data_IF_644240114443
#
_entry.id   IF_644240114443
#
_cell.length_a   1.000
_cell.length_b   1.000
_cell.length_c   1.000
_cell.angle_alpha   90.00
_cell.angle_beta   90.00
_cell.angle_gamma   90.00
#
_symmetry.space_group_name_H-M   'P 1'
#
loop_
_entity.id
_entity.type
_entity.pdbx_description
1 polymer ?
#
# COMPACT_ATOMS: atom_id res chain seq x y z
N UNK A 1 21.20 -9.67 -28.14
CA UNK A 1 19.96 -9.19 -27.81
C UNK A 1 19.66 -8.22 -27.60
N UNK A 2 18.98 -7.14 -28.50
CA UNK A 2 18.61 -6.17 -27.97
C UNK A 2 17.66 -5.80 -26.81
N UNK A 3 17.76 -5.91 -26.06
CA UNK A 3 17.13 -5.42 -24.75
C UNK A 3 15.84 -4.31 -24.88
N UNK A 4 14.77 -5.07 -25.85
CA UNK A 4 13.82 -3.67 -25.89
C UNK A 4 13.43 -3.36 -24.72
N UNK A 5 14.09 -1.82 -24.60
CA UNK A 5 12.88 -1.19 -23.42
C UNK A 5 11.96 -1.15 -23.34
N UNK A 6 10.98 -1.47 -22.21
CA UNK A 6 9.33 -1.68 -21.86
C UNK A 6 9.34 -0.59 -21.91
N UNK A 7 7.97 0.29 -23.07
CA UNK A 7 8.58 1.95 -22.45
C UNK A 7 7.09 2.23 -21.07
N UNK A 8 7.45 3.51 -20.68
CA UNK A 8 6.66 3.52 -18.91
C UNK A 8 5.27 3.46 -19.42
N UNK A 9 4.38 3.49 -20.55
CA UNK A 9 3.01 3.23 -20.64
C UNK A 9 2.65 1.60 -20.36
N UNK A 10 3.82 0.89 -20.41
CA UNK A 10 3.17 -0.57 -20.50
C UNK A 10 3.98 -0.92 -19.31
N UNK A 11 4.40 -0.65 -18.71
CA UNK A 11 4.64 -0.73 -17.41
C UNK A 11 3.31 -0.79 -16.23
N UNK A 12 3.91 -1.31 -14.94
CA UNK A 12 2.86 -1.08 -14.25
C UNK A 12 3.53 0.46 -12.96
N UNK A 13 2.32 1.12 -12.93
CA UNK A 13 3.07 2.05 -11.45
C UNK A 13 2.65 1.33 -10.34
N UNK A 14 3.30 1.66 -9.77
CA UNK A 14 3.99 1.70 -7.91
C UNK A 14 3.67 2.76 -7.29
N UNK A 15 2.43 3.47 -6.86
CA UNK A 15 2.45 4.55 -5.97
C UNK A 15 2.23 4.29 -4.77
N UNK A 16 3.08 4.83 -4.00
CA UNK A 16 3.53 4.52 -2.41
C UNK A 16 3.40 5.56 -1.68
N UNK A 17 3.17 5.68 -0.61
CA UNK A 17 3.26 6.52 0.19
C UNK A 17 3.06 5.96 1.84
N UNK A 18 4.08 6.95 2.48
CA UNK A 18 4.00 6.75 4.31
C UNK A 18 3.59 8.07 5.00
N UNK A 19 4.02 8.04 6.19
CA UNK A 19 3.66 9.12 6.82
C UNK A 19 2.98 9.85 6.64
N UNK A 20 1.56 9.55 6.08
CA UNK A 20 0.29 10.20 6.48
C UNK A 20 -0.02 10.80 8.02
N UNK A 21 0.28 9.48 8.86
CA UNK A 21 0.20 9.96 10.46
C UNK A 21 1.53 10.05 10.94
N UNK A 22 1.96 11.66 11.08
CA UNK A 22 3.40 11.43 11.53
C UNK A 22 4.00 10.83 11.99
N UNK A 23 3.44 10.14 13.56
CA UNK A 23 4.05 9.01 14.09
C UNK A 23 4.46 7.71 14.10
N UNK A 24 4.60 7.43 12.89
CA UNK A 24 4.15 6.00 12.19
C UNK A 24 5.59 5.56 11.83
N UNK A 25 6.87 6.14 12.26
CA UNK A 25 7.93 6.59 11.95
C UNK A 25 8.72 5.33 11.44
N UNK A 26 8.11 4.01 11.79
CA UNK A 26 8.42 2.63 11.22
C UNK A 26 7.90 2.47 9.73
N UNK A 27 7.06 3.01 9.06
CA UNK A 27 6.35 2.87 7.62
C UNK A 27 7.88 3.93 7.13
N UNK A 28 8.41 4.39 7.40
CA UNK A 28 9.89 4.88 7.15
C UNK A 28 10.97 4.48 6.98
N UNK A 29 11.11 3.48 7.61
CA UNK A 29 12.14 2.41 7.76
C UNK A 29 11.94 1.30 6.95
N UNK A 30 10.57 1.07 6.41
CA UNK A 30 10.08 -0.20 5.56
C UNK A 30 10.40 0.42 3.69
N UNK A 31 9.61 2.01 3.70
CA UNK A 31 9.90 2.75 2.68
C UNK A 31 11.73 2.86 2.91
N UNK A 32 12.41 3.43 3.61
CA UNK A 32 13.96 2.99 3.30
C UNK A 32 14.69 2.00 2.55
N UNK A 33 14.17 0.58 3.47
CA UNK A 33 14.32 -0.65 2.89
C UNK A 33 14.27 -0.72 1.34
N UNK A 34 12.67 -0.55 0.83
CA UNK A 34 12.11 -0.76 -0.63
C UNK A 34 13.33 0.44 -1.36
N UNK A 35 13.65 1.71 -0.68
CA UNK A 35 14.72 2.28 -1.54
C UNK A 35 15.77 2.33 -2.05
N UNK A 36 16.41 1.55 -0.89
CA UNK A 36 17.75 1.10 -0.87
C UNK A 36 17.69 -0.51 -1.71
N UNK A 37 16.38 -1.23 -1.66
CA UNK A 37 16.57 -2.12 -3.04
C UNK A 37 16.33 -2.03 -4.52
N UNK A 38 15.36 -1.02 -4.45
CA UNK A 38 14.80 -0.33 -5.39
C UNK A 38 16.52 0.80 -5.99
N UNK A 39 17.00 0.96 -5.14
CA UNK A 39 18.60 1.61 -6.03
C UNK A 39 19.58 0.75 -6.44
N UNK A 40 19.37 -0.61 -5.73
CA UNK A 40 20.44 -1.10 -5.68
C UNK A 40 20.72 -2.27 -7.34
N UNK A 41 21.37 -3.00 -7.37
CA UNK A 41 22.55 -2.99 -8.54
C UNK A 41 21.76 -4.86 -8.47
N UNK A 42 20.89 -5.75 -7.31
CA UNK A 42 20.53 -6.89 -7.80
C UNK A 42 19.84 -7.59 -8.74
N UNK A 43 19.65 -8.25 -9.43
CA UNK A 43 18.98 -8.69 -10.66
C UNK A 43 18.07 -8.85 -10.60
N UNK A 44 17.19 -8.78 -9.27
CA UNK A 44 15.80 -8.61 -8.99
C UNK A 44 15.19 -7.53 -8.86
N UNK A 45 16.33 -6.42 -8.56
CA UNK A 45 16.00 -4.83 -8.56
C UNK A 45 16.25 -4.29 -9.65
N UNK A 46 16.64 -4.72 -10.91
CA UNK A 46 16.86 -4.36 -12.35
C UNK A 46 15.89 -4.57 -12.80
N UNK A 47 14.97 -6.00 -12.73
CA UNK A 47 13.91 -6.37 -13.04
C UNK A 47 12.68 -5.82 -12.50
N UNK A 48 13.21 -5.50 -11.48
CA UNK A 48 11.11 -5.25 -10.90
C UNK A 48 11.44 -3.74 -11.58
N UNK A 49 13.00 -2.88 -11.85
CA UNK A 49 12.81 -1.43 -13.09
C UNK A 49 12.68 -1.47 -13.95
N UNK A 50 12.37 -2.71 -14.55
CA UNK A 50 11.90 -2.94 -16.23
C UNK A 50 10.98 -2.88 -16.42
N UNK A 51 9.86 -3.57 -15.20
CA UNK A 51 8.85 -3.91 -15.13
C UNK A 51 7.32 -2.68 -14.56
N UNK A 52 8.30 -1.63 -13.74
CA UNK A 52 7.93 -1.04 -12.89
C UNK A 52 7.94 0.49 -13.03
N UNK A 53 6.67 1.49 -12.96
CA UNK A 53 7.60 3.15 -12.30
C UNK A 53 7.19 3.23 -11.41
N UNK A 54 8.04 3.56 -10.40
CA UNK A 54 7.79 3.71 -8.85
C UNK A 54 7.62 5.08 -8.82
N UNK A 55 6.61 5.71 -8.24
CA UNK A 55 6.56 6.82 -7.52
C UNK A 55 5.92 6.79 -5.97
N UNK A 56 6.86 7.30 -5.46
CA UNK A 56 7.00 6.80 -4.14
C UNK A 56 6.93 8.76 -3.35
N UNK A 57 5.79 8.98 -2.44
CA UNK A 57 5.89 9.93 -1.21
C UNK A 57 6.48 9.28 -0.40
N UNK A 58 7.70 9.79 0.22
CA UNK A 58 8.00 8.86 1.79
C UNK A 58 7.56 9.31 2.71
N UNK A 59 7.25 10.75 2.95
CA UNK A 59 6.19 11.17 3.84
C UNK A 59 5.56 12.59 3.18
N UNK A 60 4.26 12.44 3.60
CA UNK A 60 2.56 12.90 3.33
C UNK A 60 2.13 13.99 4.14
N UNK A 61 3.12 14.19 5.21
CA UNK A 61 2.90 14.99 6.74
C UNK A 61 3.93 15.23 7.21
N UNK A 62 5.36 16.37 6.49
CA UNK A 62 6.48 16.70 7.18
C UNK A 62 6.19 17.96 7.86
N UNK A 63 4.90 18.25 7.84
CA UNK A 63 4.89 19.50 9.13
C UNK A 63 4.70 19.07 10.28
N UNK A 64 3.61 17.81 10.44
CA UNK A 64 3.05 17.14 11.22
C UNK A 64 4.03 16.18 12.05
N UNK A 65 5.45 15.58 11.40
CA UNK A 65 6.33 15.25 11.62
C UNK A 65 7.42 16.61 12.36
N UNK A 66 7.33 17.72 11.95
CA UNK A 66 8.62 18.40 12.50
C UNK A 66 7.45 18.75 13.84
N UNK A 67 6.67 19.07 14.36
CA UNK A 67 5.68 19.51 15.26
C UNK A 67 5.50 18.21 16.11
N UNK A 68 6.19 16.73 15.94
CA UNK A 68 6.11 15.98 16.71
C UNK A 68 4.66 15.52 17.02
N UNK A 69 3.79 15.31 15.99
CA UNK A 69 1.95 15.01 16.03
C UNK A 69 2.48 13.73 15.88
N UNK A 70 1.15 12.63 16.58
CA UNK A 70 1.33 11.18 16.80
C UNK A 70 0.33 10.90 14.86
N UNK A 71 -0.77 11.61 14.78
CA UNK A 71 -1.94 11.29 13.63
C UNK A 71 -2.11 12.27 12.90
N UNK A 72 -2.13 13.69 13.05
CA UNK A 72 -2.87 14.95 12.65
C UNK A 72 -1.72 15.72 11.97
N UNK A 73 -2.05 16.70 11.14
CA UNK A 73 -1.35 17.68 10.24
C UNK A 73 -1.43 18.90 11.73
N UNK A 74 -1.32 20.21 11.35
CA UNK A 74 -0.89 20.80 11.99
C UNK A 74 -2.34 21.64 12.44
N UNK A 75 -3.43 21.67 11.47
CA UNK A 75 -4.63 22.10 11.48
C UNK A 75 -5.10 21.45 12.46
N UNK A 76 -4.66 20.04 13.25
CA UNK A 76 -5.60 19.23 14.27
C UNK A 76 -6.40 18.16 12.74
N UNK A 77 -5.92 18.08 11.94
CA UNK A 77 -6.69 17.16 10.56
C UNK A 77 -6.10 15.77 10.68
N UNK A 78 -7.09 14.51 10.50
CA UNK A 78 -6.55 13.29 10.03
C UNK A 78 -6.21 13.52 8.62
N UNK A 79 -5.51 13.48 7.68
CA UNK A 79 -4.71 13.77 6.33
C UNK A 79 -6.01 12.32 5.88
N UNK A 80 -5.69 10.97 6.54
CA UNK A 80 -6.31 9.95 5.81
C UNK A 80 -7.84 9.82 5.88
N UNK A 81 -8.49 10.80 6.48
CA UNK A 81 -10.10 10.65 5.98
C UNK A 81 -10.84 11.99 4.95
N UNK A 82 -9.40 12.53 4.65
CA UNK A 82 -9.82 13.68 3.51
C UNK A 82 -9.22 13.29 2.33
N UNK A 83 -9.42 12.08 1.95
CA UNK A 83 -9.10 11.71 0.55
C UNK A 83 -10.38 11.67 -0.72
N UNK A 84 -11.72 11.71 0.04
CA UNK A 84 -12.64 11.56 -1.06
C UNK A 84 -13.15 12.69 -1.60
N UNK A 85 -13.15 14.17 -1.04
CA UNK A 85 -13.13 15.38 -1.98
C UNK A 85 -12.04 16.19 -0.93
N UNK A 86 -10.66 16.03 -1.46
CA UNK A 86 -9.94 17.06 -0.55
C UNK A 86 -9.99 18.16 -1.17
N UNK A 87 -9.68 19.40 0.04
CA UNK A 87 -9.41 20.45 -0.74
C UNK A 87 -8.05 21.03 -0.73
N UNK A 88 -7.82 21.80 -1.82
CA UNK A 88 -6.06 21.86 -2.39
C UNK A 88 -5.30 22.72 -1.24
N UNK A 89 -6.27 23.55 -0.64
CA UNK A 89 -5.47 24.75 0.28
C UNK A 89 -5.37 24.16 1.90
N UNK A 90 -6.58 22.99 2.94
CA UNK A 90 -6.33 22.27 3.68
C UNK A 90 -5.47 21.05 4.03
N UNK A 91 -5.62 20.34 2.70
CA UNK A 91 -5.05 19.10 2.76
C UNK A 91 -4.16 18.93 1.02
N UNK A 92 -3.04 19.87 1.06
CA UNK A 92 -2.55 19.90 -0.10
C UNK A 92 -1.59 18.44 -0.82
N UNK A 93 -1.35 17.92 0.31
CA UNK A 93 -0.28 16.49 0.02
C UNK A 93 -1.25 15.65 -0.26
N UNK A 94 -2.61 15.35 0.15
CA UNK A 94 -3.93 14.78 0.00
C UNK A 94 -4.07 14.83 -1.45
N UNK A 95 -4.25 16.08 -1.73
CA UNK A 95 -4.33 16.49 -3.40
C UNK A 95 -3.82 16.15 -4.36
N UNK A 96 -2.38 16.69 -3.85
CA UNK A 96 -1.07 16.20 -4.88
C UNK A 96 -0.77 14.55 -5.35
N UNK A 97 -1.49 13.93 -3.94
CA UNK A 97 -1.56 12.48 -4.23
C UNK A 97 -2.77 11.97 -5.21
N UNK A 98 -3.77 12.52 -5.21
CA UNK A 98 -4.93 12.01 -6.19
C UNK A 98 -4.13 12.56 -7.42
N UNK A 99 -3.37 13.77 -7.77
CA UNK A 99 -2.90 13.94 -9.19
C UNK A 99 -2.12 12.64 -9.51
N UNK A 100 -1.23 12.45 -8.68
CA UNK A 100 0.04 11.70 -8.90
C UNK A 100 -0.65 10.37 -9.31
N UNK A 101 -1.76 9.81 -8.67
CA UNK A 101 -2.02 8.88 -9.20
C UNK A 101 -3.31 8.40 -10.00
N UNK A 102 -3.91 9.60 -10.23
CA UNK A 102 -4.34 10.24 -11.75
C UNK A 102 -3.47 10.01 -13.13
N UNK A 103 -2.39 10.67 -13.06
CA UNK A 103 -1.17 10.87 -13.99
C UNK A 103 -0.68 9.25 -14.11
N UNK A 104 -0.33 8.48 -13.02
CA UNK A 104 -0.06 7.18 -13.46
C UNK A 104 -1.39 6.16 -14.30
N UNK A 105 -2.54 6.71 -13.89
CA UNK A 105 -3.35 5.71 -14.94
C UNK A 105 -3.47 6.63 -15.70
N UNK A 106 -2.95 7.44 -16.36
CA UNK A 106 -2.98 8.10 -18.12
C UNK A 106 -1.36 7.57 -18.28
N UNK A 107 -0.41 7.37 -17.80
CA UNK A 107 1.20 7.01 -18.19
C UNK A 107 1.46 5.51 -18.32
N UNK A 108 0.83 4.85 -17.45
CA UNK A 108 1.38 3.25 -17.04
C UNK A 108 -0.05 2.28 -17.16
N UNK A 109 0.28 1.14 -18.09
CA UNK A 109 -0.84 0.21 -18.24
C UNK A 109 -1.94 -0.17 -17.23
N UNK A 110 -1.41 -0.16 -15.54
CA UNK A 110 -1.81 -1.04 -14.44
C UNK A 110 -1.26 0.04 -13.21
N UNK A 111 -2.11 0.58 -12.69
CA UNK A 111 -1.70 1.45 -11.07
C UNK A 111 -1.48 0.03 -9.93
N UNK A 112 -0.72 -0.03 -8.75
CA UNK A 112 -1.26 0.14 -7.44
C UNK A 112 -0.51 1.09 -6.53
N UNK A 113 -1.73 1.24 -5.99
CA UNK A 113 -1.03 1.87 -4.56
C UNK A 113 -1.23 1.11 -3.64
N UNK A 114 -0.30 1.75 -2.65
CA UNK A 114 0.21 1.49 -1.41
C UNK A 114 0.47 2.23 0.08
N UNK A 115 -0.27 2.29 1.09
CA UNK A 115 -0.36 3.68 1.92
C UNK A 115 0.43 2.72 3.07
N UNK A 116 1.81 3.06 3.69
CA UNK A 116 1.97 2.57 4.88
C UNK A 116 2.23 3.14 5.85
N UNK A 117 1.88 2.26 6.91
CA UNK A 117 1.27 2.65 8.46
C UNK A 117 1.94 1.98 8.97
N UNK A 118 1.98 2.83 10.30
CA UNK A 118 2.48 2.31 11.72
C UNK A 118 1.02 1.61 12.47
N UNK A 119 1.13 0.28 13.21
CA UNK A 119 -0.23 -0.39 14.02
C UNK A 119 0.27 -0.48 15.31
N UNK A 120 -0.25 0.34 16.22
CA UNK A 120 0.33 0.35 17.83
C UNK A 120 0.02 -0.85 18.29
N UNK A 121 -1.23 -1.21 17.98
CA UNK A 121 -2.35 -2.46 19.16
C UNK A 121 -1.44 -3.64 18.68
N UNK A 122 -1.58 -3.90 17.53
CA UNK A 122 -1.23 -5.60 16.74
C UNK A 122 -0.02 -5.77 16.52
N UNK A 123 0.67 -7.00 16.51
CA UNK A 123 2.14 -7.87 16.07
C UNK A 123 1.74 -7.66 14.69
N UNK A 124 2.77 -8.30 14.10
CA UNK A 124 3.15 -8.31 12.73
C UNK A 124 2.99 -7.16 11.52
N UNK A 125 3.41 -7.50 10.75
CA UNK A 125 3.03 -6.48 9.23
C UNK A 125 1.66 -7.43 8.52
N UNK A 126 0.87 -6.21 8.63
CA UNK A 126 -0.38 -6.83 7.47
C UNK A 126 -0.82 -6.00 6.74
N UNK A 127 -2.06 -5.98 5.78
CA UNK A 127 -2.37 -5.53 5.05
C UNK A 127 -3.91 -5.33 4.70
N UNK A 128 -4.57 -4.11 5.00
CA UNK A 128 -6.01 -3.80 4.54
C UNK A 128 -5.99 -3.92 2.99
N UNK A 129 -6.72 -4.28 2.68
CA UNK A 129 -7.52 -4.35 0.80
C UNK A 129 -8.93 -3.58 0.75
N UNK A 130 -9.27 -3.73 -0.06
CA UNK A 130 -11.10 -4.01 -0.37
C UNK A 130 -11.59 -4.99 -1.00
N UNK A 131 -12.43 -5.09 -0.83
CA UNK A 131 -13.37 -6.27 -1.13
C UNK A 131 -14.06 -5.95 -2.35
N UNK A 132 -14.51 -6.61 -3.22
CA UNK A 132 -15.18 -5.98 -4.39
C UNK A 132 -16.63 -5.84 -4.07
N UNK A 133 -17.28 -7.09 -2.91
CA UNK A 133 -18.22 -7.10 -2.79
C UNK A 133 -18.82 -5.88 -2.12
N UNK A 134 -17.93 -4.72 -1.76
CA UNK A 134 -18.09 -3.24 -1.29
C UNK A 134 -18.01 -2.47 -3.06
N UNK A 135 -18.22 -2.79 -3.62
CA UNK A 135 -17.92 -1.72 -4.92
C UNK A 135 -19.49 -1.65 -5.53
N UNK A 136 -20.33 -2.00 -4.62
CA UNK A 136 -21.52 -1.27 -5.28
C UNK A 136 -22.23 -0.45 -4.29
N UNK A 137 -22.54 0.77 -5.05
CA UNK A 137 -23.10 1.79 -3.85
C UNK A 137 -24.51 0.79 -2.52
N UNK A 138 -24.24 1.28 -1.22
CA UNK A 138 -24.73 1.08 -0.65
C UNK A 138 -26.65 0.82 -0.99
N UNK A 139 -27.26 0.08 -1.38
CA UNK A 139 -28.38 0.74 -1.77
C UNK A 139 -29.17 1.60 -0.56
N UNK A 140 -30.12 2.27 -0.95
CA UNK A 140 -30.62 3.42 -0.24
C UNK A 140 -31.24 3.40 1.49
N UNK A 141 -31.64 1.74 1.30
CA UNK A 141 -32.20 1.08 2.47
C UNK A 141 -31.22 0.60 3.85
N UNK A 142 -30.17 0.95 3.39
CA UNK A 142 -28.92 0.51 3.95
C UNK A 142 -28.29 -1.33 4.27
N UNK A 143 -29.06 -2.21 3.09
CA UNK A 143 -28.71 -3.11 2.43
C UNK A 143 -27.40 -3.45 2.65
N UNK A 144 -26.43 -4.01 3.38
CA UNK A 144 -24.93 -4.44 2.66
C UNK A 144 -24.86 -4.93 1.22
N UNK A 145 -23.94 -4.50 0.30
CA UNK A 145 -24.54 -5.16 -0.98
C UNK A 145 -24.20 -6.34 -1.20
N UNK A 146 -24.79 -6.77 -1.91
CA UNK A 146 -24.82 -8.83 -2.50
C UNK A 146 -23.66 -9.14 -2.44
N UNK A 147 -23.12 -10.24 -1.79
CA UNK A 147 -21.86 -10.24 -1.89
C UNK A 147 -21.75 -10.96 -3.67
N UNK A 148 -21.04 -10.14 -4.54
CA UNK A 148 -21.01 -11.11 -6.10
C UNK A 148 -19.90 -11.81 -6.02
N UNK A 149 -19.97 -12.87 -6.26
CA UNK A 149 -18.70 -14.00 -5.38
C UNK A 149 -17.98 -14.06 -6.74
N UNK A 150 -17.26 -13.47 -7.43
CA UNK A 150 -16.59 -13.15 -8.45
C UNK A 150 -15.30 -14.06 -7.28
N UNK A 151 -14.85 -14.99 -8.06
CA UNK A 151 -13.79 -16.17 -7.23
C UNK A 151 -12.87 -15.14 -7.88
N UNK A 152 -12.44 -15.21 -8.66
CA UNK A 152 -11.57 -13.89 -9.47
C UNK A 152 -11.05 -12.91 -8.75
N UNK A 153 -12.14 -12.09 -8.19
CA UNK A 153 -11.88 -10.72 -8.50
C UNK A 153 -11.57 -10.98 -6.62
N UNK A 154 -12.11 -11.92 -5.72
CA UNK A 154 -11.53 -12.34 -4.49
C UNK A 154 -10.21 -12.98 -4.72
N UNK A 155 -9.82 -13.50 -5.33
CA UNK A 155 -8.39 -14.11 -5.56
C UNK A 155 -7.18 -12.92 -5.83
N UNK A 156 -7.57 -12.03 -7.04
CA UNK A 156 -6.67 -10.95 -7.60
C UNK A 156 -6.57 -10.19 -6.41
N UNK A 157 -7.76 -9.79 -5.51
CA UNK A 157 -7.29 -8.71 -4.41
C UNK A 157 -6.42 -9.12 -3.18
N UNK A 158 -5.93 -10.57 -3.14
CA UNK A 158 -5.76 -10.97 -2.02
C UNK A 158 -4.20 -11.82 -2.49
N UNK A 159 -4.04 -11.80 -3.73
CA UNK A 159 -2.51 -12.49 -4.23
C UNK A 159 -1.25 -12.20 -3.42
N UNK A 160 -0.93 -10.11 -3.44
CA UNK A 160 0.00 -9.58 -3.36
C UNK A 160 0.24 -9.58 -2.33
N UNK A 161 -0.81 -9.70 -1.26
CA UNK A 161 -0.33 -9.73 0.34
C UNK A 161 -0.17 -11.51 0.63
N UNK A 162 -0.86 -12.20 0.00
CA UNK A 162 -0.14 -13.69 -0.08
C UNK A 162 1.15 -13.71 -0.38
N UNK A 163 1.87 -13.06 -1.52
CA UNK A 163 3.06 -13.50 -1.54
C UNK A 163 3.91 -13.22 -0.57
N UNK A 164 3.31 -11.69 -0.09
CA UNK A 164 4.84 -11.36 1.10
C UNK A 164 4.46 -12.34 2.39
N UNK A 165 3.60 -12.55 2.45
CA UNK A 165 3.15 -13.60 3.99
C UNK A 165 4.45 -15.17 3.38
N UNK A 166 4.43 -15.21 1.57
CA UNK A 166 5.27 -16.62 1.49
C UNK A 166 6.70 -16.07 1.31
N UNK A 167 7.14 -14.92 0.95
CA UNK A 167 8.66 -13.70 0.97
C UNK A 167 8.99 -13.64 2.63
N UNK A 168 8.36 -13.12 3.07
CA UNK A 168 8.64 -12.72 4.97
C UNK A 168 7.45 -13.42 5.66
N UNK A 169 7.63 -14.58 5.93
CA UNK A 169 6.75 -15.85 6.58
C UNK A 169 7.13 -14.99 8.12
N UNK A 170 8.13 -14.70 8.71
CA UNK A 170 8.70 -14.36 10.10
C UNK A 170 7.96 -12.99 10.42
N UNK A 171 7.60 -11.94 9.50
CA UNK A 171 7.05 -10.71 9.42
C UNK A 171 5.54 -10.52 9.11
N UNK A 172 5.00 -11.16 7.61
CA UNK A 172 3.98 -10.70 7.75
C UNK A 172 2.81 -11.79 7.79
N UNK A 173 1.81 -11.51 8.37
CA UNK A 173 0.58 -12.13 8.93
C UNK A 173 -0.59 -11.91 7.10
N UNK A 174 -0.82 -12.98 6.50
CA UNK A 174 -1.93 -12.62 5.86
C UNK A 174 -3.09 -13.10 6.75
N UNK A 175 -3.36 -14.33 7.46
CA UNK A 175 -4.46 -13.99 8.15
C UNK A 175 -4.78 -13.14 9.17
N UNK A 176 -3.65 -11.72 9.68
CA UNK A 176 -4.20 -11.30 10.04
C UNK A 176 -4.87 -9.30 9.11
N UNK A 177 -4.53 -9.92 7.47
CA UNK A 177 -4.94 -8.75 6.60
C UNK A 177 -6.85 -8.74 6.66
N UNK A 178 -7.49 -7.71 6.52
CA UNK A 178 -8.81 -7.41 6.25
C UNK A 178 -9.04 -6.62 4.86
N UNK A 179 -10.52 -7.08 4.46
CA UNK A 179 -10.67 -6.63 2.84
C UNK A 179 -11.94 -5.90 3.23
N UNK A 180 -13.02 -5.94 4.17
CA UNK A 180 -14.02 -5.53 4.82
C UNK A 180 -13.88 -3.77 4.88
N UNK A 181 -14.44 -3.47 4.15
CA UNK A 181 -14.33 -1.98 4.63
C UNK A 181 -15.46 -1.28 5.05
N UNK A 182 -15.01 -0.58 6.56
CA UNK A 182 -15.83 -0.04 7.54
C UNK A 182 -16.29 1.61 7.21
N UNK A 183 -17.17 1.89 7.36
CA UNK A 183 -18.00 3.23 7.14
C UNK A 183 -16.89 4.57 7.35
N UNK A 184 -16.48 4.58 8.62
CA UNK A 184 -15.61 5.37 8.69
C UNK A 184 -14.48 5.57 8.00
N UNK A 185 -13.93 4.68 7.16
CA UNK A 185 -12.75 4.19 6.60
C UNK A 185 -13.07 4.76 5.08
N UNK A 186 -14.07 5.14 4.75
CA UNK A 186 -14.66 5.43 3.51
C UNK A 186 -13.58 6.32 2.36
N UNK A 187 -13.44 6.91 3.77
CA UNK A 187 -12.75 8.80 2.95
C UNK A 187 -11.18 8.51 2.57
N UNK A 188 -10.54 7.19 3.60
CA UNK A 188 -9.46 6.85 3.68
C UNK A 188 -8.51 6.51 1.55
N UNK A 189 -7.67 7.14 2.14
CA UNK A 189 -6.66 6.67 0.21
C UNK A 189 -7.11 5.20 -0.62
N UNK A 190 -6.31 4.02 0.78
CA UNK A 190 -7.43 3.16 0.30
C UNK A 190 -8.43 2.56 -0.75
N UNK A 191 -9.57 3.11 0.02
CA UNK A 191 -10.65 2.52 -0.36
C UNK A 191 -11.21 4.13 -1.02
N UNK A 192 -10.81 5.27 -1.82
CA UNK A 192 -10.66 5.92 -2.64
C UNK A 192 -10.38 5.69 -3.72
N UNK A 193 -9.40 5.31 -3.74
CA UNK A 193 -8.16 5.20 -4.99
C UNK A 193 -8.81 3.24 -5.55
N UNK A 194 -9.34 2.86 -4.47
CA UNK A 194 -10.01 1.57 -5.03
C UNK A 194 -11.50 1.52 -5.71
N UNK A 195 -12.55 2.30 -5.17
CA UNK A 195 -13.63 2.65 -5.67
C UNK A 195 -13.57 3.85 -6.56
N UNK A 196 -13.23 4.84 -6.61
CA UNK A 196 -13.34 6.03 -7.74
C UNK A 196 -12.91 6.11 -8.94
N UNK A 197 -11.19 5.41 -8.48
CA UNK A 197 -10.11 5.65 -9.34
C UNK A 197 -10.31 3.76 -9.95
N UNK A 198 -11.22 3.45 -9.57
CA UNK A 198 -11.01 1.53 -9.90
C UNK A 198 -9.91 0.71 -9.98
N UNK A 199 -8.91 0.84 -9.16
CA UNK A 199 -7.57 0.17 -8.74
C UNK A 199 -7.76 -0.77 -7.90
N UNK A 200 -7.71 -1.58 -8.35
CA UNK A 200 -8.53 -2.91 -7.88
C UNK A 200 -7.28 -3.24 -6.58
N UNK A 201 -5.96 -2.73 -6.52
CA UNK A 201 -4.73 -3.24 -5.96
C UNK A 201 -4.23 -1.95 -5.25
N UNK A 202 -5.31 -1.36 -4.41
CA UNK A 202 -5.34 -0.27 -3.55
C UNK A 202 -5.13 -1.03 -1.86
N UNK A 203 -4.36 -0.70 -1.02
CA UNK A 203 -3.67 -1.30 -0.03
C UNK A 203 -3.47 -0.27 1.23
N UNK A 204 -3.72 -0.54 2.31
CA UNK A 204 -2.98 -0.13 3.58
C UNK A 204 -2.20 -0.87 4.21
N UNK A 205 -1.01 -0.95 4.33
CA UNK A 205 0.33 -1.55 4.65
C UNK A 205 0.22 -1.36 6.16
N UNK A 206 0.07 -1.96 7.24
CA UNK A 206 0.19 -1.96 8.60
C UNK A 206 1.17 -2.23 9.00
N UNK A 207 2.63 -1.73 9.36
CA UNK A 207 3.53 -2.47 10.26
C UNK A 207 3.32 -1.81 11.92
N UNK A 208 3.63 -3.44 12.61
CA UNK A 208 3.68 -3.02 13.97
C UNK A 208 4.77 -1.96 14.56
N UNK A 209 4.39 -1.32 15.75
CA UNK A 209 5.63 -0.82 16.50
C UNK A 209 6.57 -1.66 17.70
N UNK A 210 5.83 -3.12 17.78
CA UNK A 210 6.04 -3.67 18.16
C UNK A 210 7.32 -4.88 17.62
N UNK A 211 6.70 -6.12 17.48
CA UNK A 211 7.34 -7.44 17.11
C UNK A 211 6.38 -8.29 16.30
N UNK A 212 7.24 -9.53 15.76
CA UNK A 212 6.61 -10.35 15.41
C UNK A 212 6.51 -12.02 16.72
N UNK A 213 5.43 -12.62 16.18
CA UNK A 213 4.61 -13.92 17.18
C UNK A 213 4.75 -14.71 15.90
N UNK A 214 4.74 -14.77 14.94
CA UNK A 214 4.87 -15.77 13.45
C UNK A 214 5.92 -17.02 13.64
N UNK A 215 7.01 -16.76 13.91
CA UNK A 215 8.36 -17.43 13.81
C UNK A 215 8.35 -18.31 15.23
N UNK A 216 7.74 -17.77 16.31
CA UNK A 216 8.80 -18.72 17.86
C UNK A 216 7.09 -17.81 18.28
N UNK A 217 7.05 -18.69 19.78
CA UNK A 217 6.20 -18.86 20.90
C UNK A 217 5.98 -18.05 21.49
N UNK A 218 7.21 -16.89 21.49
CA UNK A 218 7.32 -15.57 22.32
C UNK A 218 7.39 -14.35 21.12
N UNK A 219 7.30 -13.22 21.69
CA UNK A 219 7.02 -11.98 20.81
C UNK A 219 8.48 -11.59 20.36
N UNK A 220 8.87 -11.62 19.03
CA UNK A 220 10.29 -11.20 18.86
C UNK A 220 9.95 -9.45 18.28
N UNK A 221 10.77 -8.53 19.17
CA UNK A 221 10.81 -7.28 18.91
C UNK A 221 11.33 -7.11 17.48
N UNK A 222 11.17 -6.07 16.75
CA UNK A 222 11.34 -5.65 15.40
C UNK A 222 12.24 -4.72 16.04
N UNK A 223 13.32 -4.30 15.16
CA UNK A 223 14.37 -3.19 15.20
C UNK A 223 14.27 -2.37 13.71
N UNK A 224 15.16 -1.50 13.26
CA UNK A 224 15.05 -0.84 12.12
C UNK A 224 15.65 -1.80 11.12
N UNK A 225 16.57 -3.10 11.36
CA UNK A 225 16.75 -4.09 10.64
C UNK A 225 15.49 -4.85 10.17
N UNK A 226 15.23 -5.14 11.14
CA UNK A 226 13.67 -5.61 10.79
C UNK A 226 12.95 -5.60 9.27
N UNK A 227 12.73 -3.49 9.63
CA UNK A 227 11.61 -2.72 8.97
C UNK A 227 12.35 -2.59 7.39
N UNK A 228 14.08 -2.53 7.56
CA UNK A 228 14.39 -2.33 6.31
C UNK A 228 14.29 -3.47 5.61
N UNK A 229 14.66 -4.76 5.87
CA UNK A 229 14.74 -6.08 5.30
C UNK A 229 12.92 -6.53 4.73
N UNK A 230 11.62 -5.72 5.68
CA UNK A 230 10.12 -6.05 5.34
C UNK A 230 10.34 -4.83 3.67
N UNK A 231 11.02 -4.03 3.59
CA UNK A 231 11.21 -3.15 1.96
C UNK A 231 11.56 -3.75 1.60
N UNK A 232 12.40 -4.59 1.48
CA UNK A 232 13.30 -5.47 0.29
C UNK A 232 12.52 -6.53 -0.07
N UNK A 233 11.76 -6.97 1.21
CA UNK A 233 10.97 -8.04 0.89
C UNK A 233 9.42 -7.83 -0.01
N UNK A 234 9.20 -6.39 0.17
CA UNK A 234 8.08 -5.94 -0.51
C UNK A 234 8.32 -6.15 -2.06
N UNK A 235 9.95 -5.25 -2.56
CA UNK A 235 10.02 -5.38 -3.50
C UNK A 235 10.07 -6.41 -4.49
N UNK A 236 11.07 -7.77 -3.24
CA UNK A 236 11.02 -9.05 -4.48
C UNK A 236 9.16 -9.64 -4.56
N UNK A 237 9.14 -9.39 -3.67
CA UNK A 237 6.92 -9.71 -3.92
C UNK A 237 6.16 -9.32 -4.60
N UNK A 238 6.62 -7.76 -5.02
CA UNK A 238 5.75 -7.48 -6.55
C UNK A 238 6.46 -7.92 -7.89
N UNK A 239 8.32 -7.95 -7.84
CA UNK A 239 8.19 -8.50 -8.57
C UNK A 239 7.47 -9.98 -9.47
N UNK A 240 7.16 -10.89 -7.95
CA UNK A 240 6.39 -12.20 -8.33
C UNK A 240 5.09 -11.61 -8.56
N UNK A 241 4.81 -10.97 -8.28
CA UNK A 241 3.14 -10.04 -8.45
C UNK A 241 2.85 -9.97 -9.96
N UNK A 242 4.59 -9.02 -10.64
CA UNK A 242 4.02 -8.71 -11.80
C UNK A 242 4.13 -9.48 -12.44
N UNK A 243 4.86 -11.12 -12.40
CA UNK A 243 5.14 -12.32 -13.76
C UNK A 243 3.76 -12.81 -13.54
N UNK A 244 2.84 -12.81 -12.42
CA UNK A 244 1.22 -13.51 -12.47
C UNK A 244 0.27 -12.06 -13.17
N UNK A 245 0.38 -10.89 -13.17
CA UNK A 245 -0.45 -9.97 -13.39
C UNK A 245 0.00 -10.12 -14.68
N UNK A 246 1.19 -10.01 -15.69
CA UNK A 246 1.27 -11.10 -17.16
C UNK A 246 1.32 -11.89 -17.79
N UNK A 247 1.03 -12.72 -16.71
CA UNK A 247 0.85 -14.27 -17.03
C UNK A 247 -0.47 -13.99 -18.14
N UNK A 248 -0.49 -14.49 -19.62
CA UNK A 248 -2.04 -14.85 -20.58
C UNK A 248 -3.24 -15.50 -19.31
N UNK A 249 -4.26 -15.11 -19.69
CA UNK A 249 -5.24 -15.35 -19.21
C UNK A 249 -5.68 -16.70 -20.09
#
# INVERSE_FOLDING_TARGET
>A
FAILEIPDSDKIAAVLTARVHPGETNSSWVILGLLRFLTGTSKEAIALRKQFVFRIVPMLNPDGVILGNYRCSVTGSDLNRNYRHPRKDAFPTVWHTRALVKLSQTSSQKVIFCDFHGHSRRNDVFMYGCDSSYRQDIPANGALPQRFNCQLDYLNERILPYLLSKQAPDKFNFSGCRFSIHPTKEATGRVVFWREFEISHSFTLETTFNGSELSRSDLRQFDTTDFIDMGQQIGISLLQFCSILNSPK
#
